data_IF_390574248913
#
_entry.id   IF_390574248913
#
_cell.length_a   1.000
_cell.length_b   1.000
_cell.length_c   1.000
_cell.angle_alpha   90.00
_cell.angle_beta   90.00
_cell.angle_gamma   90.00
#
_symmetry.space_group_name_H-M   'P 1'
#
loop_
_entity.id
_entity.type
_entity.pdbx_description
1 polymer ?
#
# COMPACT_ATOMS: atom_id res chain seq x y z
N UNK A 1 -13.64 -14.61 9.43
CA UNK A 1 -12.07 -14.20 9.86
C UNK A 1 -12.01 -12.27 9.87
N UNK A 2 -11.62 -11.94 11.01
CA UNK A 2 -11.39 -10.12 10.84
C UNK A 2 -10.09 -10.00 10.26
N UNK A 3 -9.55 -10.35 9.10
CA UNK A 3 -8.40 -9.27 8.66
C UNK A 3 -8.58 -8.20 9.48
N UNK A 4 -7.93 -7.81 10.78
CA UNK A 4 -7.45 -6.55 11.30
C UNK A 4 -7.25 -5.43 10.41
N UNK A 5 -7.80 -4.10 10.39
CA UNK A 5 -7.36 -3.20 9.67
C UNK A 5 -6.21 -2.62 9.46
N UNK A 6 -5.67 -2.41 10.40
CA UNK A 6 -3.90 -2.71 10.43
C UNK A 6 -3.05 -3.56 9.64
N UNK A 7 -3.42 -4.86 9.47
CA UNK A 7 -2.52 -6.07 8.72
C UNK A 7 -3.30 -5.23 6.99
N UNK A 8 -4.31 -4.81 6.45
CA UNK A 8 -4.72 -5.09 5.37
C UNK A 8 -3.95 -3.40 5.42
N UNK A 9 -4.04 -2.31 5.86
CA UNK A 9 -3.17 -1.56 5.38
C UNK A 9 -1.80 -1.41 5.21
N UNK A 10 -1.29 -2.37 6.11
CA UNK A 10 0.30 -2.67 6.22
C UNK A 10 0.61 -3.54 4.57
N UNK A 11 -0.20 -4.43 4.21
CA UNK A 11 -0.31 -5.28 2.96
C UNK A 11 -0.27 -4.46 1.94
N UNK A 12 -1.71 -3.08 1.99
CA UNK A 12 -1.81 -2.03 0.96
C UNK A 12 -0.61 -0.99 0.64
N UNK A 13 0.01 -0.57 1.56
CA UNK A 13 1.58 0.38 1.82
C UNK A 13 2.80 -0.51 0.67
N UNK A 14 2.77 -1.73 1.83
CA UNK A 14 3.68 -3.00 1.08
C UNK A 14 3.51 -3.15 -0.63
N UNK A 15 2.61 -3.22 -1.08
CA UNK A 15 1.97 -3.58 -2.52
C UNK A 15 2.69 -2.15 -3.18
N UNK A 16 2.13 -1.37 -2.67
CA UNK A 16 2.48 -0.04 -3.33
C UNK A 16 3.45 0.11 -3.52
N UNK A 17 4.37 -0.10 -2.54
CA UNK A 17 5.91 0.44 -2.30
C UNK A 17 6.77 -0.84 -3.33
N UNK A 18 6.60 -1.60 -3.04
CA UNK A 18 7.32 -2.33 -4.06
C UNK A 18 6.91 -2.51 -5.50
N UNK A 19 5.38 -2.34 -6.17
CA UNK A 19 5.65 -1.81 -7.36
C UNK A 19 6.33 -0.65 -7.42
N UNK A 20 6.40 0.72 -7.13
CA UNK A 20 6.93 1.81 -7.00
C UNK A 20 8.92 1.21 -7.20
N UNK A 21 9.28 0.94 -6.35
CA UNK A 21 10.53 0.64 -6.06
C UNK A 21 11.48 -0.71 -7.93
N UNK A 22 10.23 -1.45 -7.85
CA UNK A 22 10.20 -2.75 -9.18
C UNK A 22 10.41 -1.70 -10.57
N UNK A 23 10.15 -0.60 -10.09
CA UNK A 23 10.02 0.51 -11.47
C UNK A 23 11.46 0.77 -11.70
N UNK A 24 11.72 1.16 -10.36
CA UNK A 24 13.03 2.28 -10.35
C UNK A 24 14.41 1.10 -10.33
N UNK A 25 13.90 -0.23 -9.93
CA UNK A 25 15.00 -1.23 -9.93
C UNK A 25 14.97 -1.41 -11.46
N UNK A 26 14.15 -1.64 -12.77
CA UNK A 26 14.12 -1.58 -14.18
C UNK A 26 14.51 -0.61 -15.08
N UNK A 27 14.47 0.49 -14.35
CA UNK A 27 15.41 2.16 -14.48
C UNK A 27 16.68 2.36 -14.28
N UNK A 28 17.49 1.18 -13.59
CA UNK A 28 18.76 0.81 -13.09
C UNK A 28 19.12 1.85 -12.73
N UNK A 29 18.45 3.28 -12.34
CA UNK A 29 18.97 4.08 -11.42
C UNK A 29 18.23 4.67 -9.78
N UNK A 30 18.51 4.96 -9.12
CA UNK A 30 17.39 5.44 -8.30
C UNK A 30 17.86 6.85 -7.83
N UNK A 31 17.22 7.22 -8.33
CA UNK A 31 17.21 8.56 -8.06
C UNK A 31 16.34 9.64 -6.59
N UNK A 32 16.78 10.50 -6.01
CA UNK A 32 16.26 11.44 -4.97
C UNK A 32 14.69 11.12 -5.49
N UNK A 33 13.98 11.81 -6.87
CA UNK A 33 13.50 11.68 -7.09
C UNK A 33 12.02 10.50 -7.17
N UNK A 34 12.82 9.34 -7.44
CA UNK A 34 12.12 8.10 -7.58
C UNK A 34 12.13 7.82 -6.17
N UNK A 35 12.81 8.24 -4.84
CA UNK A 35 12.23 7.91 -3.57
C UNK A 35 11.32 8.70 -3.13
N UNK A 36 11.26 9.55 -3.60
CA UNK A 36 10.49 10.84 -3.58
C UNK A 36 8.77 9.96 -3.84
N UNK A 37 8.95 9.42 -5.05
CA UNK A 37 7.79 8.83 -5.40
C UNK A 37 6.89 7.32 -4.79
N UNK A 38 8.09 7.01 -4.17
CA UNK A 38 7.99 5.28 -3.44
C UNK A 38 7.14 5.67 -2.02
N UNK A 39 8.10 6.76 -1.60
CA UNK A 39 7.12 6.86 -0.76
C UNK A 39 5.65 7.91 -0.92
N UNK A 40 5.67 8.65 -1.39
CA UNK A 40 4.15 9.32 -1.56
C UNK A 40 3.42 7.99 -2.30
N UNK A 41 3.80 6.84 -2.77
CA UNK A 41 3.35 6.33 -3.10
C UNK A 41 2.67 4.77 -1.74
N UNK A 42 3.38 4.45 -1.47
CA UNK A 42 3.39 4.02 0.12
C UNK A 42 1.88 4.43 0.93
N UNK A 43 2.39 6.20 0.88
CA UNK A 43 1.88 7.25 2.01
C UNK A 43 0.47 7.48 1.06
N UNK A 44 -0.48 7.38 -0.25
CA UNK A 44 -1.29 7.62 -0.44
C UNK A 44 -2.26 6.19 -0.82
N UNK A 45 -0.75 5.38 -1.03
CA UNK A 45 -1.93 3.92 -0.81
C UNK A 45 -2.38 3.38 0.87
N UNK A 46 -1.53 4.05 1.65
CA UNK A 46 -2.07 3.81 3.23
C UNK A 46 -3.20 4.57 3.38
N UNK A 47 -3.44 5.70 2.95
CA UNK A 47 -4.41 6.87 3.01
C UNK A 47 -6.39 6.09 2.55
N UNK A 48 -5.69 5.62 0.91
CA UNK A 48 -6.23 5.10 0.34
C UNK A 48 -7.17 4.02 1.31
N UNK A 49 -6.18 3.15 1.80
CA UNK A 49 -6.87 1.67 2.34
C UNK A 49 -7.24 1.69 3.66
N UNK A 50 -6.83 2.87 4.54
CA UNK A 50 -6.95 2.97 5.59
C UNK A 50 -8.53 3.88 6.06
N UNK A 51 -8.92 4.48 4.77
CA UNK A 51 -10.06 5.39 4.26
C UNK A 51 -11.18 4.26 3.58
N UNK A 52 -11.25 3.33 3.40
CA UNK A 52 -11.75 2.21 2.52
C UNK A 52 -12.19 1.06 3.88
N UNK A 53 -13.49 1.26 4.29
CA UNK A 53 -13.98 0.50 5.51
C UNK A 53 -13.92 -0.97 5.14
N UNK A 54 -13.46 -1.82 5.74
CA UNK A 54 -13.59 -3.50 5.84
C UNK A 54 -15.06 -4.07 5.67
N UNK A 55 -15.31 -4.65 4.65
CA UNK A 55 -16.46 -5.31 4.50
C UNK A 55 -17.01 -5.79 5.99
N UNK A 56 -18.07 -5.21 7.15
CA UNK A 56 -18.33 -6.39 8.32
C UNK A 56 -18.78 -7.62 7.12
N UNK A 57 -18.17 -8.39 8.20
CA UNK A 57 -18.68 -9.96 7.99
C UNK A 57 -19.92 -10.58 8.04
N UNK A 58 -21.13 -9.97 7.37
CA UNK A 58 -22.78 -9.92 7.40
C UNK A 58 -22.45 -11.48 7.79
N UNK A 59 -21.86 -11.88 9.37
CA UNK A 59 -22.52 -12.92 9.90
C UNK A 59 -24.35 -13.73 9.64
N UNK A 60 -24.56 -14.29 8.42
CA UNK A 60 -25.69 -14.92 8.42
C UNK A 60 -25.95 -16.32 9.36
N UNK A 61 -26.62 -15.53 10.36
CA UNK A 61 -26.68 -16.54 11.38
C UNK A 61 -28.16 -17.30 10.80
#
# INVERSE_FOLDING_TARGET
MKISSIAKSIVGGLAAGSAAAATAVQDGTLTTGEGVTIVLAILSAWGIVWAVPNRQSTGVR
#
